data_IF_911522260264
#
_entry.id   IF_911522260264
#
_cell.length_a   1.000
_cell.length_b   1.000
_cell.length_c   1.000
_cell.angle_alpha   90.00
_cell.angle_beta   90.00
_cell.angle_gamma   90.00
#
_symmetry.space_group_name_H-M   'P 1'
#
loop_
_entity.id
_entity.type
_entity.pdbx_description
1 polymer ?
#
# COMPACT_ATOMS: atom_id res chain seq x y z
N UNK A 1 7.25 -12.99 4.36
CA UNK A 1 6.98 -11.68 4.31
C UNK A 1 5.86 -11.32 4.72
N UNK A 2 5.98 -10.58 5.22
CA UNK A 2 4.62 -9.62 5.66
C UNK A 2 4.70 -8.45 5.11
N UNK A 3 3.20 -7.91 4.29
CA UNK A 3 2.80 -6.23 3.95
C UNK A 3 1.99 -5.58 4.68
N UNK A 4 2.31 -4.32 4.80
CA UNK A 4 1.96 -3.59 5.84
C UNK A 4 1.46 -2.67 4.31
N UNK A 5 0.23 -2.77 4.09
CA UNK A 5 -0.52 -1.34 2.96
C UNK A 5 -1.41 -0.82 3.52
N UNK A 6 -1.85 -0.74 5.06
CA UNK A 6 -2.71 0.69 5.56
C UNK A 6 -1.97 1.91 6.01
N UNK A 7 -1.22 1.71 6.23
CA UNK A 7 0.13 2.90 7.25
C UNK A 7 -0.58 3.11 8.30
N UNK A 8 -0.77 2.59 9.22
CA UNK A 8 -0.93 2.76 11.05
C UNK A 8 0.11 1.77 11.71
N UNK A 9 0.81 2.68 13.02
CA UNK A 9 1.57 2.30 13.35
C UNK A 9 1.26 0.56 14.11
N UNK A 10 0.05 0.34 14.56
CA UNK A 10 -0.59 -0.34 15.00
C UNK A 10 -0.78 -1.64 14.08
N UNK A 11 -0.89 -1.38 13.24
CA UNK A 11 -0.96 -2.59 11.70
C UNK A 11 0.51 -3.16 11.52
N UNK A 12 1.54 -2.12 11.30
CA UNK A 12 2.87 -2.28 11.30
C UNK A 12 3.26 -3.00 12.31
N UNK A 13 2.89 -3.06 13.84
CA UNK A 13 3.85 -3.89 14.98
C UNK A 13 2.89 -5.02 14.52
N UNK A 14 1.42 -5.21 14.10
CA UNK A 14 0.94 -6.42 13.93
C UNK A 14 1.79 -7.39 12.78
N UNK A 15 2.23 -6.55 11.54
CA UNK A 15 2.79 -7.58 10.59
C UNK A 15 4.20 -7.69 11.40
N UNK A 16 5.01 -6.64 11.98
CA UNK A 16 6.59 -7.34 12.48
C UNK A 16 6.30 -8.79 13.44
N UNK A 17 5.36 -8.29 14.16
CA UNK A 17 5.17 -9.88 15.02
C UNK A 17 4.65 -10.71 15.04
N UNK A 18 4.24 -11.04 13.75
CA UNK A 18 3.20 -11.95 12.72
C UNK A 18 4.15 -12.78 12.21
N UNK A 19 5.82 -12.17 12.31
CA UNK A 19 6.88 -12.88 11.16
C UNK A 19 7.47 -13.56 11.89
N UNK A 20 7.78 -15.02 11.40
CA UNK A 20 8.48 -15.62 11.91
C UNK A 20 9.70 -15.92 12.10
N UNK A 21 10.85 -16.84 12.57
CA UNK A 21 12.43 -15.70 12.91
C UNK A 21 12.70 -15.68 11.68
N UNK A 22 13.89 -14.94 11.45
CA UNK A 22 14.23 -14.44 9.94
C UNK A 22 12.99 -14.40 8.71
N UNK A 23 11.79 -13.55 9.51
CA UNK A 23 11.05 -13.01 8.30
C UNK A 23 11.12 -11.02 7.91
N UNK A 24 10.49 -11.23 7.16
CA UNK A 24 10.36 -9.46 6.70
C UNK A 24 8.86 -9.06 6.74
N UNK A 25 9.26 -8.32 7.55
CA UNK A 25 8.25 -6.91 7.20
C UNK A 25 8.00 -5.56 6.31
N UNK A 26 7.54 -5.63 5.31
CA UNK A 26 7.46 -4.55 4.60
C UNK A 26 6.46 -3.56 4.57
N UNK A 27 6.91 -2.43 4.66
CA UNK A 27 5.36 -1.22 5.09
C UNK A 27 5.85 -0.15 3.96
N UNK A 28 4.55 -0.37 3.24
CA UNK A 28 4.01 0.04 1.90
C UNK A 28 3.04 1.10 2.24
N UNK A 29 2.28 0.97 3.46
CA UNK A 29 1.39 1.78 4.20
C UNK A 29 1.90 3.24 3.90
N UNK A 30 0.71 5.06 3.80
CA UNK A 30 1.47 5.91 4.42
C UNK A 30 0.95 5.96 5.47
N UNK A 31 2.18 6.06 6.64
CA UNK A 31 1.18 6.20 7.93
C UNK A 31 1.27 8.35 8.03
N UNK A 32 0.79 8.70 9.37
CA UNK A 32 0.51 10.27 9.47
C UNK A 32 2.18 9.99 10.29
N UNK A 33 2.64 11.56 10.05
CA UNK A 33 3.62 11.91 10.64
C UNK A 33 4.24 11.88 11.83
N UNK A 34 2.83 11.88 12.58
CA UNK A 34 3.41 11.92 14.35
C UNK A 34 2.69 10.53 14.78
N UNK A 35 2.80 8.86 13.95
CA UNK A 35 2.34 8.22 14.29
C UNK A 35 3.53 7.17 14.64
N UNK A 36 3.86 6.32 15.29
CA UNK A 36 5.26 5.59 16.30
C UNK A 36 4.65 4.27 15.86
N UNK A 37 6.21 3.55 15.94
CA UNK A 37 6.05 1.85 16.03
C UNK A 37 7.03 1.38 16.99
N UNK A 38 6.37 0.39 18.11
CA UNK A 38 7.57 0.30 19.16
C UNK A 38 7.84 -1.46 18.63
N UNK A 39 9.27 -1.90 18.74
CA UNK A 39 9.80 -2.94 18.38
C UNK A 39 10.47 -2.89 19.41
N UNK A 40 10.51 -4.39 19.69
CA UNK A 40 11.59 -5.30 20.86
C UNK A 40 12.57 -5.83 20.61
N UNK A 41 13.69 -5.06 20.99
CA UNK A 41 15.06 -5.36 19.90
C UNK A 41 15.41 -6.93 20.72
N UNK A 42 15.06 -7.27 21.04
CA UNK A 42 15.39 -8.98 20.86
C UNK A 42 14.88 -9.35 19.86
N UNK A 43 13.78 -8.87 19.52
CA UNK A 43 13.30 -9.35 18.63
C UNK A 43 14.12 -9.33 16.76
N UNK A 44 14.71 -8.25 16.55
CA UNK A 44 15.64 -7.86 15.70
C UNK A 44 16.93 -9.10 15.96
N UNK A 45 17.29 -8.78 17.10
CA UNK A 45 19.14 -10.16 17.63
C UNK A 45 18.45 -10.86 17.56
N UNK A 46 17.65 -11.63 18.09
CA UNK A 46 17.70 -13.07 18.42
C UNK A 46 16.60 -13.94 17.52
N UNK A 47 15.80 -13.13 16.94
CA UNK A 47 14.83 -14.05 15.92
C UNK A 47 15.14 -13.15 14.44
N UNK A 48 16.37 -12.65 14.41
CA UNK A 48 16.77 -11.64 12.95
C UNK A 48 15.53 -11.35 11.80
N UNK A 49 14.43 -10.71 12.87
CA UNK A 49 13.24 -9.95 11.85
C UNK A 49 13.75 -9.31 11.58
N UNK A 50 13.53 -8.96 10.32
CA UNK A 50 13.75 -7.31 9.18
C UNK A 50 12.39 -6.48 9.46
N UNK A 51 12.07 -5.19 9.44
CA UNK A 51 11.31 -4.55 9.31
C UNK A 51 11.97 -3.19 8.17
N UNK A 52 11.07 -3.24 7.46
CA UNK A 52 11.77 -1.67 5.74
C UNK A 52 10.63 -1.90 5.49
N UNK A 53 10.71 -0.37 4.87
CA UNK A 53 9.56 0.67 3.91
C UNK A 53 10.00 0.26 2.49
N UNK A 54 9.22 0.16 1.56
CA UNK A 54 9.19 0.45 0.89
C UNK A 54 8.21 1.76 -0.05
N UNK A 55 8.95 2.38 -0.87
CA UNK A 55 8.58 3.65 -1.56
C UNK A 55 7.94 3.48 -2.72
N UNK A 56 6.74 3.55 -3.56
CA UNK A 56 6.44 2.95 -4.41
C UNK A 56 6.98 1.57 -4.92
N UNK A 57 6.93 0.71 -3.98
CA UNK A 57 8.04 -0.49 -4.06
C UNK A 57 9.30 -0.80 -5.05
N UNK A 58 9.97 0.34 -4.07
CA UNK A 58 11.01 1.04 -4.63
C UNK A 58 11.48 0.96 -6.22
N UNK A 59 10.37 1.82 -7.19
CA UNK A 59 10.36 2.20 -8.51
C UNK A 59 11.36 3.12 -8.91
N UNK A 60 11.67 2.85 -9.78
CA UNK A 60 12.51 3.57 -11.43
C UNK A 60 11.11 4.30 -12.12
N UNK A 61 10.40 5.42 -12.06
CA UNK A 61 9.57 5.79 -13.05
C UNK A 61 9.94 5.98 -14.25
N UNK A 62 11.17 6.08 -14.67
CA UNK A 62 11.04 6.27 -15.89
C UNK A 62 11.04 4.72 -16.52
N UNK A 63 11.98 4.41 -16.06
CA UNK A 63 11.72 2.41 -16.60
C UNK A 63 10.21 1.73 -16.30
N UNK A 64 9.83 1.72 -15.04
CA UNK A 64 8.72 0.98 -14.49
C UNK A 64 7.34 1.57 -15.18
N UNK A 65 7.04 2.56 -15.46
CA UNK A 65 6.22 3.19 -15.95
C UNK A 65 5.83 2.36 -17.60
N UNK A 66 6.75 2.80 -18.39
CA UNK A 66 6.75 2.27 -19.61
C UNK A 66 6.65 0.53 -19.84
N UNK A 67 7.50 -0.18 -18.72
CA UNK A 67 7.30 -1.71 -18.93
C UNK A 67 5.61 -1.94 -17.95
N UNK A 68 5.18 -1.39 -16.93
CA UNK A 68 3.87 -1.67 -16.24
C UNK A 68 2.89 -1.14 -17.71
N UNK A 69 3.09 -0.43 -18.24
CA UNK A 69 2.02 0.02 -19.28
C UNK A 69 1.84 -1.09 -20.74
N UNK A 70 3.21 -1.49 -20.86
CA UNK A 70 3.86 -2.67 -21.96
C UNK A 70 2.56 -3.58 -21.16
N UNK A 71 2.47 -3.95 -20.26
CA UNK A 71 2.71 -5.24 -19.30
C UNK A 71 0.68 -5.14 -19.76
N UNK A 72 0.33 -3.47 -19.00
CA UNK A 72 -1.13 -3.64 -19.11
C UNK A 72 -1.86 -3.84 -20.69
N UNK A 73 -1.06 -2.89 -21.55
CA UNK A 73 -1.46 -3.02 -23.00
C UNK A 73 -1.33 -4.60 -23.61
N UNK A 74 -0.84 -5.54 -23.40
CA UNK A 74 -0.67 -6.92 -23.59
C UNK A 74 -1.35 -7.61 -22.67
N UNK A 75 -2.47 -7.19 -21.99
CA UNK A 75 -3.62 -8.00 -21.41
C UNK A 75 -3.26 -8.77 -20.15
N UNK A 76 -1.34 -8.46 -19.43
CA UNK A 76 -0.84 -8.82 -18.89
C UNK A 76 -1.01 -8.56 -17.25
N UNK A 77 -1.44 -6.96 -17.29
CA UNK A 77 -1.83 -6.58 -15.97
C UNK A 77 -3.13 -5.49 -16.14
N UNK A 78 -3.94 -6.57 -14.97
CA UNK A 78 -5.62 -5.62 -15.09
C UNK A 78 -5.38 -4.39 -14.18
N UNK A 79 -5.87 -3.70 -15.01
CA UNK A 79 -6.44 -2.00 -14.05
C UNK A 79 -7.48 -1.81 -14.13
N UNK A 80 -8.22 -1.79 -15.23
CA UNK A 80 -9.37 -0.97 -15.50
C UNK A 80 -10.21 -1.87 -14.74
N UNK A 81 -10.19 -3.33 -14.17
CA UNK A 81 -11.08 -4.08 -13.21
C UNK A 81 -11.28 -3.46 -12.52
N UNK A 82 -9.85 -2.31 -11.35
CA UNK A 82 -9.72 -2.04 -10.57
C UNK A 82 -11.19 -0.65 -9.97
N UNK A 83 -10.56 -0.44 -11.45
CA UNK A 83 -12.24 0.76 -11.13
C UNK A 83 -13.25 0.40 -11.17
N UNK A 84 -14.02 0.36 -10.01
CA UNK A 84 -15.30 0.38 -9.42
C UNK A 84 -16.38 1.22 -9.45
N UNK A 85 -15.60 2.95 -9.08
CA UNK A 85 -16.50 3.74 -9.51
C UNK A 85 -16.52 4.56 -10.40
N UNK A 86 -17.02 5.85 -11.32
CA UNK A 86 -16.52 6.62 -12.01
C UNK A 86 -17.97 7.78 -11.41
N UNK A 87 -17.47 9.13 -11.03
CA UNK A 87 -17.76 10.02 -10.97
C UNK A 87 -17.50 11.24 -11.74
N UNK A 88 -18.77 12.44 -12.09
CA UNK A 88 -18.17 13.47 -12.51
C UNK A 88 -17.87 14.17 -11.33
N UNK A 89 -17.46 15.82 -12.29
CA UNK A 89 -16.45 16.44 -11.16
C UNK A 89 -17.32 17.15 -10.39
N UNK A 90 -18.70 17.31 -10.80
CA UNK A 90 -19.47 17.59 -9.58
C UNK A 90 -19.72 16.89 -8.34
N UNK A 91 -19.87 15.70 -8.62
CA UNK A 91 -20.02 14.34 -7.44
C UNK A 91 -18.39 14.18 -6.93
N UNK A 92 -17.36 15.11 -7.43
CA UNK A 92 -16.46 15.27 -5.90
C UNK A 92 -16.45 14.93 -4.08
N UNK A 93 -17.44 15.95 -4.03
CA UNK A 93 -17.59 15.67 -2.46
C UNK A 93 -17.90 14.16 -2.31
N UNK A 94 -18.82 13.78 -3.18
CA UNK A 94 -19.55 12.10 -2.67
C UNK A 94 -18.46 11.11 -3.09
N UNK A 95 -17.45 11.54 -3.98
CA UNK A 95 -16.43 10.58 -4.68
C UNK A 95 -15.88 9.93 -2.77
N UNK A 96 -15.27 11.34 -2.06
CA UNK A 96 -14.70 11.66 -1.01
C UNK A 96 -15.17 10.54 0.01
N UNK A 97 -16.35 11.12 0.33
CA UNK A 97 -17.21 10.45 1.40
C UNK A 97 -17.14 8.75 1.40
N UNK A 98 -17.41 8.70 0.04
CA UNK A 98 -17.81 6.91 -0.75
C UNK A 98 -15.78 6.78 -0.15
N UNK A 99 -15.17 7.10 -0.83
CA UNK A 99 -13.92 6.96 -0.20
C UNK A 99 -13.26 6.48 1.30
N UNK A 100 -13.60 7.63 2.20
CA UNK A 100 -13.99 7.56 3.27
C UNK A 100 -14.88 6.53 4.15
N UNK A 101 -15.57 5.82 3.52
CA UNK A 101 -17.06 5.53 4.04
C UNK A 101 -16.65 3.34 3.34
N UNK A 102 -15.45 3.55 2.59
CA UNK A 102 -15.08 2.25 2.61
C UNK A 102 -15.48 1.61 0.98
N UNK A 103 -16.73 1.87 0.39
CA UNK A 103 -17.25 1.64 -0.39
C UNK A 103 -17.28 1.39 -1.99
N UNK A 104 -15.70 2.17 -2.24
CA UNK A 104 -14.82 1.40 -3.39
C UNK A 104 -13.62 1.03 -3.35
N UNK A 105 -13.34 0.29 -4.28
CA UNK A 105 -11.93 -0.03 -4.09
C UNK A 105 -11.04 0.99 -4.97
N UNK A 106 -11.86 1.77 -6.21
CA UNK A 106 -11.07 3.14 -6.47
C UNK A 106 -12.04 3.73 -7.25
N UNK A 107 -12.49 4.92 -6.88
CA UNK A 107 -13.61 5.80 -7.60
C UNK A 107 -12.73 6.40 -8.14
N UNK A 108 -12.87 6.90 -9.73
CA UNK A 108 -12.50 7.80 -10.53
C UNK A 108 -12.93 8.99 -11.04
N UNK A 109 -12.46 10.34 -11.00
CA UNK A 109 -13.16 11.57 -11.02
C UNK A 109 -12.68 11.59 -13.36
N UNK A 110 -13.81 11.72 -13.68
CA UNK A 110 -13.94 12.17 -15.09
C UNK A 110 -14.34 13.21 -15.42
N UNK A 111 -13.67 14.08 -16.20
CA UNK A 111 -13.90 15.49 -16.77
C UNK A 111 -14.54 15.53 -18.12
#
# INVERSE_FOLDING_TARGET
YCFECIGLGKTIEQAFRSLRKGGKAVVVGVTRGDDSVTVKPPALTFEEKTLTGSYFGSARPREDFPRLLGLYRAGRLKLDELITHRYSVDQAPQAFADLEAGKNARGVIVF
#
